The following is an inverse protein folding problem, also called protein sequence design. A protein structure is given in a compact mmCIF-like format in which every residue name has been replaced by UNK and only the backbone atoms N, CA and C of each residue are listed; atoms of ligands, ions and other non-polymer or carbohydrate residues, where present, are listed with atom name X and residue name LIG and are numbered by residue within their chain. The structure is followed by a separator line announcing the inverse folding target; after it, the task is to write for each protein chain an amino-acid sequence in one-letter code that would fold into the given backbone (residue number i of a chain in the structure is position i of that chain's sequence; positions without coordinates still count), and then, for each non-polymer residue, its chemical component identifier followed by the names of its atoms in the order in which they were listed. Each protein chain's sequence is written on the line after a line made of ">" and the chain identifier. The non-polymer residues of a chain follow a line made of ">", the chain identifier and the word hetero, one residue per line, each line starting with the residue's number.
data_IF_982597640239
#
_entry.id   IF_982597640239
#
_cell.length_a   1.000
_cell.length_b   1.000
_cell.length_c   1.000
_cell.angle_alpha   90.00
_cell.angle_beta   90.00
_cell.angle_gamma   90.00
#
_symmetry.space_group_name_H-M   'P 1'
#
loop_
_entity.id
_entity.type
_entity.pdbx_description
1 polymer ?
#
# COMPACT_ATOMS: atom_id res chain seq x y z
N UNK A 1 47.99 45.53 43.78
CA UNK A 1 47.58 46.05 42.61
C UNK A 1 47.42 44.59 41.84
N UNK A 2 46.05 44.32 41.06
CA UNK A 2 45.84 42.92 39.83
C UNK A 2 44.97 43.52 39.55
N UNK A 3 45.64 43.57 38.56
CA UNK A 3 44.86 43.71 37.08
C UNK A 3 44.26 42.54 36.35
N UNK A 4 42.90 42.75 36.60
CA UNK A 4 41.72 41.52 35.85
C UNK A 4 41.98 41.56 34.58
N UNK A 5 42.18 40.55 34.02
CA UNK A 5 42.40 40.84 32.10
C UNK A 5 40.54 39.84 31.99
N UNK A 6 39.76 40.54 31.33
CA UNK A 6 38.71 40.26 31.04
C UNK A 6 38.65 39.30 30.05
N UNK A 7 38.42 38.43 29.72
CA UNK A 7 38.51 37.54 28.54
C UNK A 7 36.93 37.82 27.91
N UNK A 8 37.30 38.46 26.63
CA UNK A 8 36.12 38.77 25.35
C UNK A 8 35.69 37.37 25.45
N UNK A 9 34.62 36.56 25.79
CA UNK A 9 33.76 35.28 25.31
C UNK A 9 33.33 35.96 23.78
N UNK A 10 34.00 35.78 22.97
CA UNK A 10 33.18 35.73 21.72
C UNK A 10 32.12 34.92 21.64
N UNK A 11 30.63 35.51 20.80
CA UNK A 11 29.30 34.90 20.96
C UNK A 11 29.77 34.05 19.85
N UNK A 12 30.41 32.33 19.72
CA UNK A 12 29.80 31.76 18.87
C UNK A 12 28.40 31.65 18.54
N UNK A 13 28.20 32.41 16.89
CA UNK A 13 27.02 32.37 16.65
C UNK A 13 26.84 30.37 16.49
N UNK A 14 25.64 30.10 17.22
CA UNK A 14 25.18 28.31 16.90
C UNK A 14 24.01 29.34 15.65
N UNK A 15 24.65 28.53 14.66
CA UNK A 15 23.78 28.93 13.36
C UNK A 15 22.97 27.34 13.60
N UNK A 16 21.79 27.50 14.01
CA UNK A 16 20.71 26.25 14.25
C UNK A 16 20.72 26.01 12.70
N UNK A 17 21.87 25.04 11.94
CA UNK A 17 21.56 23.93 11.46
C UNK A 17 20.22 23.50 11.43
N UNK A 18 18.74 23.98 10.55
CA UNK A 18 17.68 23.35 10.72
C UNK A 18 18.06 22.11 10.53
N UNK A 19 18.09 21.59 11.14
CA UNK A 19 18.20 19.85 10.67
C UNK A 19 16.64 19.47 10.43
N UNK A 20 16.23 19.39 9.02
CA UNK A 20 15.21 18.55 8.81
C UNK A 20 15.14 17.30 9.35
N UNK A 21 13.95 16.95 9.89
CA UNK A 21 14.06 15.86 10.63
C UNK A 21 13.40 14.49 9.42
N UNK A 22 14.72 14.40 8.83
CA UNK A 22 14.81 13.43 7.81
C UNK A 22 15.39 11.96 8.05
N UNK A 23 15.10 11.12 7.49
CA UNK A 23 15.85 9.22 7.60
C UNK A 23 17.21 9.87 6.83
N UNK A 24 18.43 9.67 7.23
CA UNK A 24 19.78 9.92 6.67
C UNK A 24 20.83 8.87 6.26
N UNK A 25 19.93 7.47 7.28
CA UNK A 25 20.41 6.17 6.29
C UNK A 25 20.31 6.18 5.25
N UNK A 26 21.78 5.60 4.27
CA UNK A 26 21.60 4.99 2.86
C UNK A 26 21.29 4.02 2.62
N UNK A 27 21.28 2.73 3.36
CA UNK A 27 20.57 1.96 3.72
C UNK A 27 18.91 1.58 3.63
N UNK A 28 18.27 2.72 4.30
CA UNK A 28 17.12 2.81 4.45
C UNK A 28 16.18 3.26 2.96
N UNK A 29 17.37 4.66 2.18
CA UNK A 29 17.05 4.72 0.62
C UNK A 29 17.15 3.44 -0.11
N UNK A 30 18.19 2.61 -0.03
CA UNK A 30 18.59 1.88 -0.58
C UNK A 30 17.40 0.69 -0.86
N UNK A 31 16.58 0.48 0.22
CA UNK A 31 15.32 -0.05 0.35
C UNK A 31 14.09 -0.11 -0.02
N UNK A 32 13.74 1.87 0.82
CA UNK A 32 12.67 2.77 0.03
C UNK A 32 12.73 2.59 -1.28
N UNK A 33 13.61 3.07 -2.84
CA UNK A 33 13.40 3.75 -3.55
C UNK A 33 12.84 2.70 -4.47
N UNK A 34 13.27 1.37 -4.70
CA UNK A 34 13.11 0.22 -5.12
C UNK A 34 11.65 -0.02 -4.17
N UNK A 35 11.20 -0.19 -3.15
CA UNK A 35 10.04 -0.54 -2.60
C UNK A 35 9.03 0.61 -3.08
N UNK A 36 8.98 1.97 -2.94
CA UNK A 36 7.99 3.05 -3.75
C UNK A 36 7.62 2.70 -5.28
N UNK A 37 8.87 2.43 -6.20
CA UNK A 37 8.89 1.82 -7.57
C UNK A 37 8.06 1.01 -7.76
N UNK A 38 8.54 -0.25 -7.25
CA UNK A 38 7.69 -1.55 -7.20
C UNK A 38 5.95 -1.19 -6.46
N UNK A 39 5.82 -0.19 -5.72
CA UNK A 39 4.71 0.16 -5.07
C UNK A 39 3.64 0.51 -6.35
N UNK A 40 4.61 1.84 -6.68
CA UNK A 40 3.63 2.41 -7.82
C UNK A 40 3.13 1.50 -9.22
N UNK A 41 4.42 0.43 -9.40
CA UNK A 41 4.05 -0.65 -10.60
C UNK A 41 2.81 -1.05 -10.39
N UNK A 42 2.97 -2.32 -8.95
CA UNK A 42 1.90 -2.67 -8.71
C UNK A 42 0.36 -1.86 -8.68
N UNK A 43 0.59 -0.70 -7.94
CA UNK A 43 -0.62 -0.21 -7.65
C UNK A 43 -1.40 0.28 -8.63
N UNK A 44 -0.79 0.39 -9.95
CA UNK A 44 -1.07 1.39 -11.11
C UNK A 44 -1.02 0.72 -12.29
N UNK A 45 -0.53 -1.05 -11.98
CA UNK A 45 -0.65 -1.72 -13.22
C UNK A 45 -1.88 -2.78 -12.78
N UNK A 46 -1.16 -3.45 -11.82
CA UNK A 46 -1.60 -5.03 -11.45
C UNK A 46 -2.42 -4.54 -9.91
N UNK A 47 -3.09 -3.82 -9.53
CA UNK A 47 -3.56 -3.33 -8.46
C UNK A 47 -3.03 -4.56 -6.72
N UNK A 48 -3.20 -5.35 -6.99
CA UNK A 48 -3.12 -6.44 -5.50
C UNK A 48 -1.67 -7.19 -5.44
N UNK A 49 -0.57 -6.90 -6.76
CA UNK A 49 0.37 -8.16 -6.57
C UNK A 49 1.32 -7.50 -5.60
N UNK A 50 2.29 -7.18 -6.16
CA UNK A 50 3.46 -6.88 -5.54
C UNK A 50 3.57 -5.11 -4.28
N UNK A 51 2.29 -4.80 -4.60
CA UNK A 51 2.13 -3.66 -3.57
C UNK A 51 1.99 -3.86 -1.92
N UNK A 52 1.61 -4.91 -1.62
CA UNK A 52 2.06 -5.38 -0.17
C UNK A 52 3.29 -5.36 0.15
N UNK A 53 4.20 -6.10 -0.49
CA UNK A 53 5.88 -6.10 -0.43
C UNK A 53 6.24 -4.89 0.09
N UNK A 54 6.04 -3.80 -0.25
CA UNK A 54 6.22 -2.59 0.20
C UNK A 54 6.58 -1.90 1.69
N UNK A 55 4.99 -2.69 2.22
CA UNK A 55 5.88 -2.50 3.98
C UNK A 55 7.01 -3.35 4.31
N UNK A 56 6.84 -4.61 4.03
CA UNK A 56 7.69 -5.25 4.14
C UNK A 56 8.76 -5.38 4.08
N UNK A 57 9.12 -4.53 2.90
CA UNK A 57 10.47 -4.61 1.86
C UNK A 57 11.23 -3.19 3.05
N UNK A 58 10.22 -1.96 3.22
CA UNK A 58 10.88 -0.95 4.42
C UNK A 58 10.62 -1.24 5.76
N UNK A 59 10.26 -2.16 6.10
CA UNK A 59 10.74 -2.53 7.58
C UNK A 59 12.07 -3.27 7.77
N UNK A 60 12.35 -4.05 6.48
CA UNK A 60 13.93 -3.96 6.97
C UNK A 60 14.74 -2.83 7.25
N UNK A 61 14.62 -1.85 7.34
CA UNK A 61 14.96 -0.39 7.76
C UNK A 61 14.86 0.39 8.76
N UNK A 62 13.23 0.25 8.68
CA UNK A 62 12.47 0.63 10.03
C UNK A 62 11.29 0.11 10.15
N UNK A 63 10.68 0.62 11.75
CA UNK A 63 9.59 -0.46 12.19
C UNK A 63 8.29 -0.04 11.18
N UNK A 64 7.51 -1.21 11.01
CA UNK A 64 6.66 -1.66 10.50
C UNK A 64 5.54 -0.32 10.01
N UNK A 65 4.96 0.17 11.15
CA UNK A 65 4.31 1.44 11.13
C UNK A 65 4.88 2.74 11.28
N UNK A 66 6.10 2.88 11.19
CA UNK A 66 7.03 4.09 10.95
C UNK A 66 7.20 4.11 9.07
N UNK A 67 7.24 2.32 8.53
CA UNK A 67 7.11 2.53 7.24
C UNK A 67 5.60 2.58 6.09
N UNK A 68 4.50 2.26 7.22
CA UNK A 68 3.60 2.50 6.64
C UNK A 68 3.30 4.37 6.66
N UNK A 69 3.29 4.99 7.46
CA UNK A 69 3.26 6.57 8.12
C UNK A 69 4.23 7.17 6.88
N UNK A 70 5.57 6.56 6.58
CA UNK A 70 6.19 7.05 5.30
C UNK A 70 5.16 7.19 4.05
N UNK A 71 4.77 5.98 3.94
CA UNK A 71 3.87 5.41 2.49
C UNK A 71 2.98 6.18 2.22
N UNK A 72 2.07 6.87 3.53
CA UNK A 72 0.84 7.32 3.01
C UNK A 72 0.28 8.68 2.25
N UNK A 73 1.57 9.81 2.23
CA UNK A 73 1.65 10.54 1.51
C UNK A 73 1.88 10.00 -0.40
N UNK A 74 3.22 9.05 -0.33
CA UNK A 74 3.14 8.16 -1.56
C UNK A 74 2.39 7.70 -2.53
N UNK A 75 1.35 6.58 -1.59
CA UNK A 75 0.44 6.30 -1.75
C UNK A 75 -0.95 7.16 -2.55
N UNK A 76 -0.95 8.34 -1.35
CA UNK A 76 -1.96 9.26 -2.11
C UNK A 76 -1.56 9.88 -3.60
N UNK A 77 -0.43 9.80 -3.82
CA UNK A 77 0.15 10.64 -4.80
C UNK A 77 -0.12 9.82 -5.78
N UNK A 78 0.27 8.77 -5.94
CA UNK A 78 -0.60 6.90 -6.68
C UNK A 78 -1.15 7.14 -7.01
N UNK A 79 -2.19 7.20 -5.74
CA UNK A 79 -4.03 7.13 -6.06
C UNK A 79 -4.62 8.03 -6.84
N UNK A 80 -3.83 9.49 -6.73
CA UNK A 80 -4.68 10.51 -7.57
C UNK A 80 -4.14 10.67 -9.15
N UNK A 81 -2.65 10.02 -9.34
CA UNK A 81 -2.25 9.66 -10.48
C UNK A 81 -2.74 8.64 -11.33
N UNK A 82 -2.96 7.20 -11.04
CA UNK A 82 -3.75 6.35 -11.17
C UNK A 82 -5.15 6.57 -11.18
N UNK A 83 -6.08 7.58 -10.53
CA UNK A 83 -7.18 7.91 -10.83
C UNK A 83 -6.84 9.14 -12.09
N UNK A 84 -6.43 9.75 -12.39
CA UNK A 84 -6.10 10.53 -13.35
C UNK A 84 -5.67 10.08 -15.06
N UNK A 85 -4.97 8.90 -14.59
CA UNK A 85 -4.70 7.78 -15.55
C UNK A 85 -5.71 7.18 -16.42
N UNK A 86 -6.94 6.43 -15.60
CA UNK A 86 -7.78 5.90 -15.62
C UNK A 86 -9.36 6.79 -15.79
N UNK A 87 -9.23 7.49 -15.23
CA UNK A 87 -10.51 8.84 -15.47
C UNK A 87 -11.25 8.10 -16.26
N UNK A 88 -11.62 7.56 -17.44
CA UNK A 88 -12.25 6.79 -18.11
C UNK A 88 -12.54 5.22 -18.53
N UNK A 89 -11.92 4.47 -17.38
CA UNK A 89 -12.27 3.20 -17.23
C UNK A 89 -12.73 2.98 -16.11
N UNK A 90 -13.55 3.77 -14.95
CA UNK A 90 -14.26 3.08 -14.06
C UNK A 90 -15.60 2.72 -14.34
N UNK A 91 -15.91 1.42 -13.43
CA UNK A 91 -17.24 1.01 -13.32
C UNK A 91 -17.83 1.45 -11.93
N UNK A 92 -18.44 2.96 -12.18
CA UNK A 92 -18.84 3.51 -10.78
C UNK A 92 -20.13 2.54 -10.22
N UNK A 93 -20.76 1.72 -11.18
CA UNK A 93 -21.53 0.56 -10.42
C UNK A 93 -21.39 0.06 -9.44
N UNK A 94 -19.76 -0.79 -9.93
CA UNK A 94 -19.20 -1.83 -9.08
C UNK A 94 -18.46 -1.27 -7.94
N UNK A 95 -18.15 -0.19 -8.17
CA UNK A 95 -16.99 0.61 -7.15
C UNK A 95 -18.22 0.99 -6.18
N UNK A 96 -19.43 1.89 -6.32
CA UNK A 96 -20.61 1.97 -5.06
C UNK A 96 -21.00 0.88 -4.31
N UNK A 97 -20.55 -0.25 -4.71
CA UNK A 97 -20.86 -1.80 -4.32
C UNK A 97 -19.41 -1.53 -3.29
N UNK A 98 -18.38 -1.59 -3.88
CA UNK A 98 -17.64 -2.06 -3.01
C UNK A 98 -16.95 -1.25 -1.66
N UNK A 99 -16.72 0.50 -2.30
CA UNK A 99 -16.79 1.48 -1.44
C UNK A 99 -16.90 1.39 0.00
N UNK A 100 -18.79 1.00 0.24
CA UNK A 100 -18.94 1.63 1.48
C UNK A 100 -18.30 0.00 2.61
N UNK A 101 -18.25 -1.12 2.03
CA UNK A 101 -17.97 -2.36 2.64
C UNK A 101 -16.30 -2.07 2.93
N UNK A 102 -15.65 -1.85 1.78
CA UNK A 102 -14.09 -1.63 2.15
C UNK A 102 -14.17 -0.25 3.58
N UNK A 103 -14.96 1.10 3.57
CA UNK A 103 -14.98 1.67 4.45
C UNK A 103 -15.35 0.99 5.99
N UNK A 104 -16.34 0.16 6.07
CA UNK A 104 -16.32 -0.62 7.05
C UNK A 104 -15.38 -1.08 7.66
N UNK A 105 -14.49 -2.05 6.71
CA UNK A 105 -13.41 -2.63 6.99
C UNK A 105 -12.48 -1.82 7.65
N UNK A 106 -12.01 -0.16 6.88
CA UNK A 106 -11.33 0.27 7.27
C UNK A 106 -11.54 0.93 8.85
N UNK A 107 -12.85 1.77 8.78
CA UNK A 107 -13.31 1.57 10.55
C UNK A 107 -12.85 0.43 11.37
N UNK A 108 -13.49 -0.89 11.55
CA UNK A 108 -12.79 -2.10 12.16
C UNK A 108 -11.51 -1.59 12.47
N UNK A 109 -10.52 -1.43 11.32
CA UNK A 109 -9.16 -1.60 11.47
C UNK A 109 -8.71 -0.73 12.26
N UNK A 110 -9.23 0.59 11.80
CA UNK A 110 -8.94 1.78 12.91
C UNK A 110 -9.36 1.66 14.68
N UNK A 111 -10.72 0.98 15.14
CA UNK A 111 -10.74 0.58 16.03
C UNK A 111 -10.10 -0.39 16.81
N UNK A 112 -9.68 -1.61 15.96
CA UNK A 112 -8.95 -2.47 16.55
C UNK A 112 -7.32 -2.49 16.38
N UNK A 113 -7.07 -1.33 15.82
CA UNK A 113 -5.53 -1.87 15.44
C UNK A 113 -4.82 -1.44 16.74
N UNK A 114 -4.74 -0.97 18.36
CA UNK A 114 -4.41 -0.93 19.18
C UNK A 114 -4.09 -1.99 19.86
N UNK A 115 -5.09 -3.04 20.05
CA UNK A 115 -5.30 -4.45 20.38
C UNK A 115 -4.91 -5.21 19.14
N UNK A 116 -4.64 -5.34 17.86
CA UNK A 116 -4.42 -6.70 17.24
C UNK A 116 -2.93 -6.76 17.00
N UNK A 117 -2.42 -7.88 16.76
CA UNK A 117 -1.16 -7.72 16.42
C UNK A 117 -0.77 -7.90 15.30
N UNK A 118 -0.22 -6.80 14.58
CA UNK A 118 -0.19 -6.33 12.57
C UNK A 118 1.02 -8.41 12.17
N UNK A 119 1.48 -8.95 13.07
CA UNK A 119 2.14 -10.19 12.68
C UNK A 119 0.66 -11.26 12.32
N UNK A 120 -0.28 -11.52 13.88
CA UNK A 120 -1.55 -12.10 13.11
C UNK A 120 -2.04 -11.96 11.89
N UNK A 121 -2.59 -10.52 11.80
CA UNK A 121 -3.21 -10.16 10.65
C UNK A 121 -2.00 -10.67 9.52
N UNK A 122 -1.38 -10.14 9.07
CA UNK A 122 -0.25 -10.72 8.44
C UNK A 122 -0.20 -12.10 7.58
N UNK A 123 0.08 -12.75 9.03
CA UNK A 123 0.44 -14.51 8.82
C UNK A 123 -1.03 -14.88 8.10
N UNK A 124 -2.63 -14.42 8.95
CA UNK A 124 -4.15 -14.87 8.58
C UNK A 124 -4.30 -14.45 6.55
N UNK A 125 -4.15 -12.88 6.22
CA UNK A 125 -4.09 -12.56 4.83
C UNK A 125 -2.79 -13.39 3.97
N UNK A 126 -1.88 -13.70 4.57
CA UNK A 126 -0.92 -15.12 4.11
C UNK A 126 -1.49 -16.11 3.70
N UNK A 127 -1.88 -16.57 4.63
CA UNK A 127 -2.60 -18.17 4.34
C UNK A 127 -3.86 -18.10 3.74
N UNK A 128 -4.50 -17.09 3.79
CA UNK A 128 -6.09 -17.00 2.85
C UNK A 128 -5.67 -16.40 1.28
N UNK A 129 -4.22 -15.83 1.69
CA UNK A 129 -3.89 -15.41 -0.25
C UNK A 129 -3.35 -16.27 -0.84
N UNK A 130 -2.58 -17.48 -0.26
CA UNK A 130 -1.88 -18.89 -0.65
C UNK A 130 -3.30 -19.72 -0.85
N UNK A 131 -4.25 -20.03 -0.12
CA UNK A 131 -5.66 -20.60 -0.54
C UNK A 131 -6.08 -20.59 -0.91
N UNK A 132 -6.34 -19.06 -1.75
CA UNK A 132 -6.80 -18.51 -2.77
C UNK A 132 -6.21 -19.07 -4.07
N UNK A 133 -5.35 -18.67 -4.13
CA UNK A 133 -3.92 -19.21 -5.15
C UNK A 133 -4.46 -20.50 -5.76
N UNK A 134 -3.76 -21.17 -4.52
CA UNK A 134 -3.92 -22.27 -4.53
C UNK A 134 -5.16 -23.21 -5.43
N UNK A 135 -6.27 -22.61 -4.68
CA UNK A 135 -7.72 -23.07 -4.93
C UNK A 135 -8.16 -22.64 -6.54
N UNK A 136 -7.45 -21.39 -7.12
CA UNK A 136 -7.57 -20.81 -8.42
C UNK A 136 -6.38 -21.77 -9.21
N UNK A 137 -5.78 -22.05 -9.12
CA UNK A 137 -4.47 -22.73 -9.86
C UNK A 137 -4.71 -24.15 -10.00
N UNK A 138 -5.51 -24.53 -9.04
CA UNK A 138 -5.77 -26.59 -9.09
C UNK A 138 -7.31 -26.51 -9.24
N UNK A 139 -8.03 -25.76 -9.50
CA UNK A 139 -9.15 -25.64 -9.36
C UNK A 139 -9.69 -24.80 -10.52
N UNK A 140 -9.19 -24.28 -11.61
CA UNK A 140 -9.31 -23.34 -12.64
C UNK A 140 -10.88 -22.97 -13.24
N UNK A 141 -11.47 -21.85 -12.82
CA UNK A 141 -12.75 -21.68 -13.06
C UNK A 141 -13.32 -21.71 -14.76
N UNK A 142 -14.26 -22.54 -14.53
CA UNK A 142 -14.92 -22.70 -16.15
C UNK A 142 -15.00 -21.71 -17.23
N UNK A 143 -14.76 -21.35 -17.74
CA UNK A 143 -15.08 -20.14 -18.88
C UNK A 143 -16.77 -19.72 -18.70
N UNK A 144 -17.77 -20.53 -18.42
CA UNK A 144 -19.15 -19.71 -18.28
C UNK A 144 -19.54 -19.93 -16.39
N UNK A 145 -18.52 -20.09 -16.00
CA UNK A 145 -18.70 -19.85 -14.27
C UNK A 145 -19.23 -18.50 -14.03
N UNK A 146 -20.49 -18.45 -13.20
CA UNK A 146 -21.02 -17.53 -13.15
C UNK A 146 -19.93 -16.73 -12.02
N UNK A 147 -20.12 -15.04 -12.12
CA UNK A 147 -19.21 -14.06 -11.19
C UNK A 147 -19.29 -14.79 -9.71
N UNK A 148 -18.83 -14.75 -9.13
CA UNK A 148 -19.03 -14.76 -7.23
C UNK A 148 -20.01 -13.83 -6.79
N UNK A 149 -20.91 -14.38 -5.84
CA UNK A 149 -22.09 -13.85 -5.31
C UNK A 149 -21.30 -12.46 -4.56
N UNK A 150 -22.41 -11.42 -4.13
CA UNK A 150 -22.44 -9.92 -3.79
C UNK A 150 -22.08 -9.86 -2.31
N UNK A 151 -22.87 -11.19 -1.68
CA UNK A 151 -22.30 -10.99 -0.19
C UNK A 151 -20.96 -11.76 -0.07
N UNK A 152 -20.03 -12.70 -0.70
CA UNK A 152 -19.28 -12.99 -0.38
C UNK A 152 -18.10 -11.51 -1.26
N UNK A 153 -18.52 -10.79 -2.13
CA UNK A 153 -17.70 -9.81 -2.50
C UNK A 153 -17.55 -8.53 -1.29
N UNK A 154 -19.11 -8.26 -0.29
CA UNK A 154 -19.33 -8.02 0.55
C UNK A 154 -17.75 -8.38 1.73
N UNK A 155 -17.87 -9.31 1.90
CA UNK A 155 -17.05 -9.86 2.86
C UNK A 155 -15.56 -9.84 3.20
N UNK A 156 -15.31 -10.16 1.57
CA UNK A 156 -13.89 -9.61 0.97
C UNK A 156 -13.46 -8.37 1.20
N UNK A 157 -14.35 -7.25 0.20
CA UNK A 157 -13.97 -6.09 0.37
C UNK A 157 -14.00 -5.22 1.96
N UNK A 158 -14.79 -5.64 2.71
CA UNK A 158 -14.56 -5.60 4.50
C UNK A 158 -13.50 -5.88 4.52
N UNK A 159 -12.59 -7.27 4.67
CA UNK A 159 -11.41 -7.91 4.90
C UNK A 159 -10.13 -7.20 4.29
N UNK A 160 -11.11 -6.46 2.90
CA UNK A 160 -9.69 -5.70 1.98
C UNK A 160 -9.53 -4.34 3.20
N UNK A 161 -10.56 -3.50 3.11
CA UNK A 161 -10.46 -2.09 3.96
C UNK A 161 -9.80 -2.34 4.99
N UNK A 162 -9.63 -3.33 6.18
CA UNK A 162 -9.48 -3.96 7.10
C UNK A 162 -8.18 -4.29 7.08
N UNK A 163 -7.51 -4.84 6.33
CA UNK A 163 -6.14 -5.44 6.25
C UNK A 163 -4.90 -4.00 5.61
N UNK A 164 -5.90 -3.41 4.50
CA UNK A 164 -5.91 -2.09 4.38
C UNK A 164 -4.84 -1.05 5.10
N UNK A 165 -6.00 -1.26 6.61
CA UNK A 165 -5.55 -0.46 7.18
C UNK A 165 -4.49 -0.83 8.08
N UNK A 166 -4.66 -2.20 8.28
CA UNK A 166 -3.63 -2.59 9.49
C UNK A 166 -2.17 -2.81 8.79
N UNK A 167 -2.00 -3.10 7.87
CA UNK A 167 -0.79 -3.63 7.47
C UNK A 167 -0.55 -3.57 5.41
N UNK A 168 -1.50 -2.17 5.11
CA UNK A 168 -1.64 -2.00 4.12
C UNK A 168 -1.96 -3.31 2.76
N UNK A 169 -2.34 -4.38 3.57
CA UNK A 169 -1.84 -5.43 2.72
C UNK A 169 -3.86 -5.84 1.56
N UNK A 170 -4.34 -4.82 2.32
CA UNK A 170 -5.80 -4.63 1.21
C UNK A 170 -6.17 -5.41 -0.37
N UNK A 171 -4.55 -5.21 -0.99
CA UNK A 171 -4.94 -6.38 -2.31
C UNK A 171 -5.63 -7.74 -2.43
N UNK A 172 -4.71 -8.06 -1.88
CA UNK A 172 -5.53 -9.53 -2.26
C UNK A 172 -6.56 -9.94 -1.26
N UNK A 173 -7.53 -9.78 -0.29
CA UNK A 173 -9.08 -10.04 -0.25
C UNK A 173 -9.86 -9.44 -1.56
N UNK A 174 -9.12 -8.54 -1.96
CA UNK A 174 -10.26 -7.51 -3.20
C UNK A 174 -10.22 -8.66 -3.86
N UNK A 175 -8.43 -8.89 -4.38
CA UNK A 175 -8.23 -9.38 -5.64
C UNK A 175 -9.21 -10.85 -5.86
N UNK A 176 -8.82 -11.62 -4.75
CA UNK A 176 -10.12 -12.73 -4.60
C UNK A 176 -10.87 -12.73 -5.35
N UNK A 177 -11.74 -11.00 -5.32
CA UNK A 177 -13.22 -11.12 -5.50
C UNK A 177 -13.24 -10.79 -6.93
N UNK A 178 -12.35 -9.63 -7.24
CA UNK A 178 -12.56 -9.01 -8.59
C UNK A 178 -11.57 -10.27 -9.80
N UNK A 179 -11.09 -10.61 -9.78
CA UNK A 179 -10.22 -11.23 -10.71
C UNK A 179 -11.49 -12.47 -11.15
N UNK A 180 -12.23 -13.19 -10.51
CA UNK A 180 -13.02 -13.87 -10.88
C UNK A 180 -14.15 -13.47 -11.78
N UNK A 181 -14.05 -11.66 -11.69
CA UNK A 181 -15.28 -11.20 -12.60
C UNK A 181 -14.56 -10.95 -14.27
N UNK A 182 -13.13 -11.19 -14.24
CA UNK A 182 -12.33 -11.69 -15.67
C UNK A 182 -12.35 -9.86 -16.29
N UNK A 183 -12.35 -9.09 -15.55
CA UNK A 183 -11.95 -7.69 -16.12
C UNK A 183 -10.73 -7.62 -16.86
N UNK A 184 -11.10 -6.29 -18.23
CA UNK A 184 -9.87 -6.27 -18.73
C UNK A 184 -8.52 -5.60 -17.60
N UNK A 185 -7.22 -5.99 -17.99
CA UNK A 185 -5.94 -5.09 -17.42
C UNK A 185 -6.66 -3.63 -16.87
N UNK A 186 -6.85 -3.19 -17.97
CA UNK A 186 -7.28 -1.54 -17.56
C UNK A 186 -8.52 -1.57 -16.54
N UNK A 187 -9.59 -2.12 -16.60
CA UNK A 187 -10.84 -2.45 -16.14
C UNK A 187 -10.65 -2.26 -14.53
N UNK A 188 -9.47 -3.57 -14.36
CA UNK A 188 -9.27 -3.95 -13.12
C UNK A 188 -8.44 -2.96 -12.03
N UNK A 189 -7.23 -2.22 -13.09
CA UNK A 189 -6.74 -1.28 -12.62
C UNK A 189 -7.15 -0.06 -12.44
N UNK A 190 -8.16 0.51 -12.86
CA UNK A 190 -8.79 1.41 -12.59
C UNK A 190 -9.93 1.46 -11.82
N UNK A 191 -10.58 -0.16 -11.21
CA UNK A 191 -11.40 -0.69 -10.20
C UNK A 191 -10.57 -0.51 -8.61
N UNK A 192 -9.25 -0.78 -9.17
CA UNK A 192 -8.12 -1.16 -7.95
C UNK A 192 -7.80 0.36 -7.30
N UNK A 193 -7.57 1.26 -8.72
CA UNK A 193 -6.87 2.45 -8.41
C UNK A 193 -7.74 3.24 -7.59
N UNK A 194 -9.54 3.43 -7.63
CA UNK A 194 -10.38 4.33 -7.57
C UNK A 194 -10.76 3.60 -5.57
N UNK A 195 -10.85 2.17 -5.57
CA UNK A 195 -11.27 2.12 -3.97
C UNK A 195 -10.14 2.14 -3.48
N UNK A 196 -8.76 1.96 -3.79
CA UNK A 196 -7.51 2.09 -2.44
C UNK A 196 -7.71 3.70 -2.69
N UNK A 197 -8.02 4.63 -3.52
CA UNK A 197 -8.16 6.15 -3.07
C UNK A 197 -8.88 6.18 -2.17
N UNK A 198 -10.54 6.01 -2.50
CA UNK A 198 -11.44 5.67 -1.15
C UNK A 198 -10.67 5.55 -0.16
N UNK A 199 -10.34 4.34 0.48
CA UNK A 199 -9.49 3.56 1.52
C UNK A 199 -8.57 4.51 2.19
N UNK A 200 -7.29 4.75 0.82
CA UNK A 200 -5.88 5.85 1.82
C UNK A 200 -6.66 6.59 2.12
N UNK A 201 -7.24 7.38 1.38
CA UNK A 201 -7.96 8.77 1.89
C UNK A 201 -8.68 8.67 3.14
N UNK A 202 -9.38 8.39 3.62
CA UNK A 202 -10.01 7.76 4.22
C UNK A 202 -8.95 6.86 5.88
N UNK A 203 -7.82 6.86 5.50
CA UNK A 203 -6.96 6.44 6.43
C UNK A 203 -5.89 7.76 7.36
N UNK A 204 -6.41 9.12 6.40
CA UNK A 204 -5.41 9.93 7.18
C UNK A 204 -5.90 10.19 8.71
N UNK A 205 -7.65 10.41 8.70
CA UNK A 205 -8.24 10.89 10.11
C UNK A 205 -7.64 9.97 11.37
N UNK A 206 -7.61 8.58 10.84
CA UNK A 206 -7.15 7.75 12.10
C UNK A 206 -5.70 7.56 12.24
N UNK A 207 -5.08 7.33 11.31
CA UNK A 207 -3.84 7.85 11.62
C UNK A 207 -2.94 9.11 12.42
N UNK A 208 -3.62 10.57 11.75
CA UNK A 208 -3.47 11.01 12.09
C UNK A 208 -3.71 11.47 14.32
N UNK A 209 -5.27 10.83 13.91
CA UNK A 209 -5.59 10.47 15.41
C UNK A 209 -4.52 9.27 16.38
N UNK A 210 -3.87 8.55 15.53
CA UNK A 210 -2.95 7.41 16.67
C UNK A 210 -1.62 8.04 16.45
N UNK A 211 -1.28 9.29 15.81
CA UNK A 211 0.17 9.81 16.59
C UNK A 211 1.16 9.53 14.90
N UNK A 212 0.87 8.60 14.12
CA UNK A 212 1.52 8.18 13.11
C UNK A 212 1.86 9.16 12.18
N UNK A 213 1.07 10.64 12.06
CA UNK A 213 1.80 11.16 11.12
C UNK A 213 2.40 12.12 11.74
N UNK A 214 3.85 11.60 12.21
CA UNK A 214 5.12 12.65 12.84
C UNK A 214 5.88 13.39 11.48
N UNK A 215 6.42 14.44 11.54
CA UNK A 215 6.78 15.29 10.98
C UNK A 215 8.26 14.95 10.13
N UNK A 216 8.73 13.56 11.12
CA UNK A 216 10.07 12.81 10.24
C UNK A 216 9.55 12.30 9.12
N UNK A 217 8.79 11.53 9.31
CA UNK A 217 8.21 10.31 8.28
C UNK A 217 7.21 11.52 7.14
N UNK A 218 6.57 12.32 7.32
CA UNK A 218 6.19 13.76 6.27
C UNK A 218 7.06 13.81 5.51
N UNK A 219 8.31 14.12 5.70
CA UNK A 219 9.64 14.66 5.55
C UNK A 219 10.36 13.79 4.64
N UNK A 220 10.60 12.35 5.03
CA UNK A 220 10.99 11.50 4.86
C UNK A 220 10.07 10.97 3.23
N UNK A 221 8.89 10.92 3.30
CA UNK A 221 7.92 11.26 2.76
C UNK A 221 8.10 12.05 0.78
N UNK A 222 8.20 13.39 1.58
CA UNK A 222 8.46 13.71 0.24
C UNK A 222 9.56 13.66 -0.34
N UNK A 223 10.92 13.46 0.01
CA UNK A 223 12.14 12.76 -0.58
C UNK A 223 11.54 11.62 -1.38
N UNK A 224 10.27 11.17 -0.93
CA UNK A 224 10.01 10.20 -2.28
C UNK A 224 9.62 10.15 -2.87
N UNK A 225 8.28 11.39 -2.72
CA UNK A 225 7.41 11.91 -3.83
C UNK A 225 7.95 11.60 -5.19
N UNK A 226 8.74 11.59 -5.52
CA UNK A 226 8.97 12.41 -7.08
C UNK A 226 9.51 10.57 -7.68
N UNK A 227 9.51 9.48 -6.83
CA UNK A 227 9.32 8.16 -7.39
C UNK A 227 7.82 7.63 -7.88
N UNK A 228 6.99 8.27 -7.59
CA UNK A 228 5.55 8.11 -7.54
C UNK A 228 4.86 8.19 -9.08
N UNK A 229 4.80 9.28 -9.83
CA UNK A 229 4.87 9.15 -11.28
C UNK A 229 5.65 8.20 -11.82
N UNK A 230 7.14 8.10 -11.43
CA UNK A 230 7.87 7.15 -12.28
C UNK A 230 7.35 5.49 -12.33
N UNK A 231 7.15 5.11 -10.53
CA UNK A 231 5.94 4.25 -10.82
C UNK A 231 4.80 3.82 -11.31
N UNK A 232 3.85 4.74 -10.96
CA UNK A 232 2.67 5.05 -11.96
C UNK A 232 2.92 4.86 -13.15
N UNK A 233 3.60 5.55 -13.64
CA UNK A 233 3.42 5.41 -15.29
C UNK A 233 4.27 4.40 -15.83
N UNK A 234 5.06 3.87 -15.22
CA UNK A 234 5.46 2.39 -15.82
C UNK A 234 4.58 1.26 -15.50
N UNK A 235 3.51 1.43 -14.39
CA UNK A 235 2.06 0.33 -14.28
C UNK A 235 1.09 0.80 -15.01
N UNK A 236 0.65 2.32 -15.36
CA UNK A 236 -0.28 2.22 -16.25
C UNK A 236 0.24 1.78 -17.36
N UNK A 237 1.20 2.13 -18.17
CA UNK A 237 1.76 1.46 -19.43
C UNK A 237 1.82 0.11 -19.80
N UNK A 238 2.06 -0.78 -18.39
CA UNK A 238 2.18 -2.00 -18.28
C UNK A 238 1.09 -2.34 -18.74
N UNK A 239 -0.45 -1.65 -17.96
CA UNK A 239 -1.67 -2.44 -17.85
C UNK A 239 -2.76 -1.74 -18.98
N UNK A 240 -1.78 -1.13 -20.01
CA UNK A 240 -2.26 -1.18 -21.37
C UNK A 240 -1.83 -1.94 -22.90
N UNK A 241 -0.59 -2.03 -22.43
CA UNK A 241 0.12 -2.91 -23.08
C UNK A 241 0.10 -4.59 -23.08
N UNK A 242 0.38 -5.29 -22.32
CA UNK A 242 0.00 -6.67 -22.43
C UNK A 242 -0.17 -6.69 -22.57
N UNK A 243 -0.99 -8.37 -22.97
CA UNK A 243 -1.78 -8.81 -23.04
C UNK A 243 -3.05 -9.62 -21.77
N UNK A 244 -3.90 -9.82 -21.52
CA UNK A 244 -4.90 -10.62 -20.55
C UNK A 244 -4.29 -11.93 -19.78
N UNK A 245 -3.43 -12.46 -20.66
CA UNK A 245 -2.77 -13.85 -19.84
C UNK A 245 -1.86 -13.32 -19.37
N UNK A 246 -0.89 -12.22 -19.65
CA UNK A 246 0.34 -12.40 -19.14
C UNK A 246 0.00 -11.57 -17.49
N UNK A 247 -1.08 -10.86 -17.59
CA UNK A 247 -1.47 -9.70 -16.90
C UNK A 247 -2.12 -10.31 -15.58
N UNK A 248 -2.47 -11.57 -15.95
CA UNK A 248 -3.30 -12.17 -14.93
C UNK A 248 -2.23 -12.97 -14.41
N UNK A 249 -0.91 -13.55 -14.79
CA UNK A 249 0.12 -14.45 -14.86
C UNK A 249 0.63 -13.77 -13.57
N UNK A 250 0.92 -12.49 -14.16
CA UNK A 250 2.19 -11.73 -13.10
C UNK A 250 1.36 -11.44 -12.16
N UNK A 251 0.21 -11.23 -11.57
CA UNK A 251 -0.52 -10.96 -10.90
C UNK A 251 -0.58 -11.89 -9.81
N UNK A 252 -0.96 -13.60 -10.22
CA UNK A 252 -0.96 -14.27 -9.59
C UNK A 252 0.58 -14.66 -8.91
N UNK A 253 1.59 -14.07 -9.60
CA UNK A 253 2.98 -14.05 -9.34
C UNK A 253 2.83 -13.23 -8.25
N UNK A 254 2.46 -12.13 -8.65
CA UNK A 254 2.75 -11.41 -7.27
C UNK A 254 1.80 -11.62 -5.92
N UNK A 255 0.60 -12.41 -6.31
CA UNK A 255 -0.02 -12.65 -4.93
C UNK A 255 0.78 -14.05 -4.35
N UNK A 256 1.54 -14.93 -5.13
CA UNK A 256 2.39 -15.35 -4.51
C UNK A 256 3.57 -15.09 -3.38
N UNK A 257 4.28 -14.18 -4.10
CA UNK A 257 5.14 -13.61 -3.30
C UNK A 257 4.63 -13.14 -2.31
N UNK A 258 3.94 -12.30 -2.32
CA UNK A 258 3.32 -11.33 -1.10
C UNK A 258 2.51 -12.17 -0.32
N UNK A 259 2.09 -13.12 -0.34
CA UNK A 259 1.06 -14.68 0.47
C UNK A 259 2.78 -15.24 1.10
N UNK A 260 3.05 -15.87 0.23
CA UNK A 260 5.01 -16.13 1.11
C UNK A 260 5.41 -14.80 2.06
N UNK A 261 5.24 -14.36 1.56
CA UNK A 261 6.24 -12.96 2.65
C UNK A 261 5.29 -12.49 3.97
N UNK A 262 3.91 -12.03 3.30
CA UNK A 262 2.98 -12.01 4.67
C UNK A 262 2.84 -13.43 5.93
N UNK A 263 3.11 -14.57 5.31
CA UNK A 263 3.00 -15.68 6.22
C UNK A 263 4.25 -15.69 6.61
N UNK A 264 5.19 -15.51 6.20
CA UNK A 264 6.42 -15.07 6.44
C UNK A 264 6.72 -14.27 7.88
N UNK A 265 6.67 -13.02 7.63
CA UNK A 265 6.14 -11.84 8.81
C UNK A 265 5.50 -12.14 9.55
N UNK A 266 4.67 -13.23 9.78
CA UNK A 266 3.34 -13.23 10.94
C UNK A 266 3.62 -14.74 12.04
N UNK A 267 5.17 -15.09 11.08
CA UNK A 267 5.18 -16.24 11.93
C UNK A 267 7.02 -15.93 12.43
N UNK A 268 7.46 -14.25 12.38
CA UNK A 268 9.04 -13.95 12.92
C UNK A 268 9.13 -12.60 12.99
#
# INVERSE_FOLDING_TARGET
>A
MRLYATALVSPQSERHAVSFPLITDPYFYAVAVPAVIMLGVSKSGFGAGFGSLAVPVMALAVTVPQAAAILMPVLLLMDLLGLAAFRRDFDFKFLKFLIPFGLVGTVVGALLFKVLDAKVVAALVGIFTLLFLAQRLLFPPRPDSPPPPKWLGAILTVTSGFTSFVSHAGGPPLSAYVIPMRLSPVKFAATMAAFFFVINLSKWIPYAWLGLLDMRNMATSLVLLPLAPLGVWMGVRMARSISPVLFYRLLYIGMLLTGCKLLWDGFH
#
